data_IF_864131045640
#
_entry.id   IF_864131045640
#
_cell.length_a   1.000
_cell.length_b   1.000
_cell.length_c   1.000
_cell.angle_alpha   90.00
_cell.angle_beta   90.00
_cell.angle_gamma   90.00
#
_symmetry.space_group_name_H-M   'P 1'
#
loop_
_entity.id
_entity.type
_entity.pdbx_description
1 polymer ?
#
# COMPACT_ATOMS: atom_id res chain seq x y z
N UNK A 1 -13.57 53.75 0.13
CA UNK A 1 -12.59 53.03 -0.46
C UNK A 1 -12.13 51.41 0.34
N UNK A 2 -12.06 50.41 -0.30
CA UNK A 2 -11.87 49.07 0.23
C UNK A 2 -10.97 49.15 1.27
N UNK A 3 -10.66 48.34 1.84
CA UNK A 3 -9.47 47.14 2.59
C UNK A 3 -10.29 46.23 3.08
N UNK A 4 -10.22 44.88 2.54
CA UNK A 4 -10.85 43.83 2.75
C UNK A 4 -10.13 43.14 3.61
N UNK A 5 -11.14 42.98 5.25
CA UNK A 5 -10.66 42.16 5.97
C UNK A 5 -10.39 40.64 5.38
N UNK A 6 -9.73 40.01 4.75
CA UNK A 6 -9.11 39.00 5.06
C UNK A 6 -8.98 37.73 6.21
N UNK A 7 -10.39 37.24 6.67
CA UNK A 7 -10.31 35.87 7.78
C UNK A 7 -9.75 35.07 6.82
N UNK A 8 -8.48 34.65 7.34
CA UNK A 8 -7.89 33.47 7.04
C UNK A 8 -8.71 32.48 7.93
N UNK A 9 -9.45 31.61 7.40
CA UNK A 9 -9.77 30.46 7.88
C UNK A 9 -9.21 29.34 8.24
N UNK A 10 -8.14 29.83 9.32
CA UNK A 10 -7.74 28.71 9.73
C UNK A 10 -8.49 27.32 10.21
N UNK A 11 -8.44 26.65 8.87
CA UNK A 11 -8.97 25.11 8.77
C UNK A 11 -8.22 24.10 10.18
N UNK A 12 -8.67 23.91 11.50
CA UNK A 12 -8.78 23.38 12.07
C UNK A 12 -9.05 21.68 11.67
N UNK A 13 -8.04 21.55 11.13
CA UNK A 13 -7.87 19.85 11.27
C UNK A 13 -7.55 18.93 12.49
N UNK A 14 -8.74 18.80 12.73
CA UNK A 14 -9.00 17.82 14.53
C UNK A 14 -8.10 16.69 14.34
N UNK A 15 -6.82 16.72 13.98
CA UNK A 15 -6.39 15.55 14.31
C UNK A 15 -6.76 14.78 15.42
N UNK A 16 -7.51 14.18 15.85
CA UNK A 16 -7.78 13.44 16.94
C UNK A 16 -6.90 12.59 17.84
N UNK A 17 -6.54 13.11 18.31
CA UNK A 17 -5.60 12.23 19.52
C UNK A 17 -6.51 11.08 19.81
N UNK A 18 -6.35 9.59 19.03
CA UNK A 18 -6.76 8.69 19.60
C UNK A 18 -5.63 7.81 19.32
N UNK A 19 -4.85 7.08 20.50
CA UNK A 19 -3.75 6.14 20.37
C UNK A 19 -3.97 4.83 19.59
N UNK A 20 -4.89 4.69 19.03
CA UNK A 20 -5.50 3.65 18.23
C UNK A 20 -5.33 3.35 16.94
N UNK A 21 -4.37 2.80 16.33
CA UNK A 21 -3.71 2.74 15.22
C UNK A 21 -5.49 1.78 14.26
N UNK A 22 -5.96 2.64 13.34
CA UNK A 22 -7.08 2.05 12.82
C UNK A 22 -5.94 1.05 11.55
N UNK A 23 -7.14 0.16 11.88
CA UNK A 23 -6.42 -1.51 10.61
C UNK A 23 -7.59 -0.84 9.22
N UNK A 24 -6.57 -0.75 7.99
CA UNK A 24 -7.62 -0.48 6.78
C UNK A 24 -7.92 -1.17 6.53
N UNK A 25 -9.77 -0.93 6.21
CA UNK A 25 -10.53 -1.82 5.20
C UNK A 25 -10.42 -2.00 3.53
N UNK A 26 -10.98 -2.64 3.31
CA UNK A 26 -11.17 -2.96 1.34
C UNK A 26 -11.33 -1.35 1.10
N UNK A 27 -10.07 -1.38 0.48
CA UNK A 27 -10.06 0.03 -0.71
C UNK A 27 -9.37 0.64 0.01
N UNK A 28 -8.88 0.60 1.23
CA UNK A 28 -8.27 1.85 2.10
C UNK A 28 -6.88 1.51 1.84
N UNK A 29 -5.97 2.67 2.08
CA UNK A 29 -4.34 2.43 2.09
C UNK A 29 -3.90 2.13 3.23
N UNK A 30 -2.69 1.82 3.75
CA UNK A 30 -1.81 1.39 4.72
C UNK A 30 -0.26 2.12 4.58
N UNK A 31 0.13 2.44 5.70
CA UNK A 31 1.74 2.92 5.91
C UNK A 31 2.33 2.13 6.49
N UNK A 32 3.54 1.59 6.21
CA UNK A 32 4.18 0.51 7.24
C UNK A 32 4.90 1.88 8.16
N UNK A 33 4.62 1.21 9.27
CA UNK A 33 5.16 2.02 10.59
C UNK A 33 6.27 1.02 11.21
N UNK A 34 6.13 -0.42 11.55
CA UNK A 34 7.34 -0.71 11.90
C UNK A 34 7.61 -2.15 10.63
N UNK A 35 9.21 -2.15 10.45
CA UNK A 35 9.63 -3.04 9.30
C UNK A 35 10.91 -3.90 9.45
N UNK A 36 10.50 -5.24 9.66
CA UNK A 36 12.21 -5.58 8.93
C UNK A 36 11.80 -6.94 7.87
N UNK A 37 13.23 -7.48 8.02
CA UNK A 37 12.91 -8.38 6.62
C UNK A 37 11.65 -9.52 6.46
N UNK A 38 11.59 -9.94 7.66
CA UNK A 38 10.60 -10.61 7.49
C UNK A 38 8.89 -10.41 7.67
N UNK A 39 8.82 -9.27 8.58
CA UNK A 39 6.88 -8.45 9.06
C UNK A 39 7.65 -7.12 8.85
N UNK A 40 6.11 -6.96 8.36
CA UNK A 40 5.70 -5.37 8.24
C UNK A 40 4.29 -5.15 8.93
N UNK A 41 4.54 -4.48 10.14
CA UNK A 41 3.44 -3.52 10.74
C UNK A 41 2.65 -2.37 9.70
N UNK A 42 1.95 -2.97 9.65
CA UNK A 42 0.63 -1.93 8.72
C UNK A 42 -0.30 -1.10 9.15
N UNK A 43 -1.03 -0.03 9.05
CA UNK A 43 -1.81 0.93 9.60
C UNK A 43 -2.39 1.94 8.38
N UNK A 44 -3.79 2.46 8.73
CA UNK A 44 -4.65 2.92 7.92
C UNK A 44 -3.84 4.38 8.00
N UNK A 45 -3.82 4.75 6.55
CA UNK A 45 -3.27 5.81 6.06
C UNK A 45 -4.45 6.34 4.82
N UNK A 46 -3.90 8.16 4.69
CA UNK A 46 -4.62 8.28 3.30
C UNK A 46 -4.13 7.99 2.07
N UNK A 47 -4.79 7.56 1.09
CA UNK A 47 -4.15 6.83 -0.27
C UNK A 47 -3.45 7.81 -0.68
N UNK A 48 -3.81 8.82 -0.80
CA UNK A 48 -2.77 10.30 -1.43
C UNK A 48 -1.02 10.72 -0.35
N UNK A 49 -1.03 9.90 0.63
CA UNK A 49 -0.23 10.66 1.47
C UNK A 49 0.82 9.88 0.99
N UNK A 50 2.64 10.30 1.12
CA UNK A 50 3.38 9.85 0.22
C UNK A 50 3.89 8.53 1.15
N UNK A 51 3.46 8.35 2.68
CA UNK A 51 3.71 6.97 3.51
C UNK A 51 2.64 5.50 2.78
N UNK A 52 1.70 5.91 2.08
CA UNK A 52 0.75 5.39 1.72
C UNK A 52 1.16 3.99 1.16
N UNK A 53 1.96 3.27 0.90
CA UNK A 53 2.33 2.33 0.10
C UNK A 53 1.78 1.19 -0.08
N UNK A 54 0.69 0.90 0.56
CA UNK A 54 0.21 -0.34 0.31
C UNK A 54 -1.30 -0.17 0.14
N UNK A 55 -2.35 -0.45 -0.44
CA UNK A 55 -4.08 -0.54 -0.42
C UNK A 55 -4.40 -1.99 -0.17
N UNK A 56 -5.22 -1.90 0.48
CA UNK A 56 -5.72 -3.53 0.60
C UNK A 56 -7.11 -3.48 0.32
N UNK A 57 -6.59 -4.64 -1.06
CA UNK A 57 -7.69 -4.77 -2.24
C UNK A 57 -8.87 -6.09 -1.93
N UNK A 58 -8.31 -7.07 -0.99
CA UNK A 58 -9.24 -8.03 -0.45
C UNK A 58 -8.96 -8.52 1.03
N UNK A 59 -9.94 -9.33 1.46
CA UNK A 59 -9.73 -9.98 2.84
C UNK A 59 -10.67 -11.84 2.66
N UNK A 60 -9.72 -12.49 2.67
CA UNK A 60 -9.89 -13.94 2.24
C UNK A 60 -10.05 -14.73 3.60
N UNK A 61 -11.47 -15.38 3.66
CA UNK A 61 -11.50 -15.90 4.98
C UNK A 61 -11.49 -17.57 4.57
N UNK A 62 -10.70 -17.65 5.86
CA UNK A 62 -10.47 -19.22 5.99
C UNK A 62 -9.32 -20.15 6.54
N UNK A 63 -8.88 -21.18 6.67
CA UNK A 63 -7.54 -21.83 7.29
C UNK A 63 -6.54 -21.84 6.36
N UNK A 64 -6.96 -21.70 4.86
CA UNK A 64 -6.03 -21.88 3.99
C UNK A 64 -6.21 -21.25 2.39
N UNK A 65 -7.26 -20.45 2.68
CA UNK A 65 -7.79 -18.83 1.39
C UNK A 65 -6.43 -17.93 1.30
N UNK A 66 -6.12 -18.72 -0.03
CA UNK A 66 -4.77 -17.44 -0.32
C UNK A 66 -5.35 -16.21 -0.67
N UNK A 67 -4.51 -15.47 -0.92
CA UNK A 67 -4.98 -14.40 -1.93
C UNK A 67 -5.15 -14.59 -3.19
N UNK A 68 -5.65 -13.57 -4.08
CA UNK A 68 -5.99 -13.99 -5.19
C UNK A 68 -4.62 -13.73 -6.23
N UNK A 69 -4.87 -14.18 -7.27
CA UNK A 69 -3.43 -14.57 -8.23
C UNK A 69 -2.85 -13.21 -8.22
N UNK A 70 -1.16 -13.05 -8.25
CA UNK A 70 -0.70 -11.82 -7.80
C UNK A 70 0.50 -12.04 -6.67
N UNK A 71 1.34 -10.41 -6.62
CA UNK A 71 2.33 -10.39 -5.72
C UNK A 71 2.18 -9.94 -4.58
N UNK A 72 0.69 -10.04 -3.75
CA UNK A 72 0.09 -9.18 -2.89
C UNK A 72 1.58 -9.33 -1.97
N UNK A 73 1.38 -8.27 -0.59
CA UNK A 73 1.79 -8.90 0.60
C UNK A 73 0.34 -9.28 1.58
N UNK A 74 0.90 -10.19 1.68
CA UNK A 74 -0.29 -10.91 2.93
C UNK A 74 -0.18 -10.39 4.31
N UNK A 75 -0.50 -10.32 4.68
CA UNK A 75 -1.26 -10.13 6.01
C UNK A 75 -2.20 -11.01 6.77
N UNK A 76 -1.85 -11.84 7.82
CA UNK A 76 -2.90 -12.78 9.20
C UNK A 76 -3.25 -12.26 9.99
N UNK A 77 -4.13 -11.68 10.56
CA UNK A 77 -4.87 -11.84 11.57
C UNK A 77 -5.40 -12.68 11.81
N UNK A 78 -5.31 -12.88 13.26
CA UNK A 78 -5.42 -14.26 13.96
C UNK A 78 -6.55 -13.45 14.70
N UNK A 79 -8.28 -13.34 14.49
CA UNK A 79 -9.16 -13.29 14.55
C UNK A 79 -9.90 -14.30 15.53
N UNK A 80 -10.19 -14.71 16.36
CA UNK A 80 -10.11 -15.36 17.54
C UNK A 80 -9.80 -16.94 17.78
N UNK A 81 -9.12 -17.28 19.28
CA UNK A 81 -8.03 -18.24 19.14
C UNK A 81 -9.20 -19.67 19.47
N UNK A 82 -10.61 -19.67 19.74
CA UNK A 82 -11.38 -20.41 19.74
C UNK A 82 -11.72 -21.43 18.42
N UNK A 83 -12.15 -20.45 17.26
CA UNK A 83 -12.57 -20.42 16.52
C UNK A 83 -11.65 -21.32 14.89
N UNK A 84 -10.31 -21.03 15.38
CA UNK A 84 -9.23 -21.29 14.22
C UNK A 84 -8.85 -20.60 13.32
N UNK A 85 -10.15 -19.62 12.90
CA UNK A 85 -10.38 -18.71 11.66
C UNK A 85 -9.40 -17.76 10.90
N UNK A 86 -8.48 -18.07 10.32
CA UNK A 86 -7.97 -16.90 10.04
C UNK A 86 -8.53 -15.79 9.34
N UNK A 87 -7.85 -14.72 9.04
CA UNK A 87 -8.31 -14.07 7.66
C UNK A 87 -6.98 -13.79 7.12
N UNK A 88 -7.00 -13.35 6.13
CA UNK A 88 -5.75 -13.40 5.02
C UNK A 88 -6.12 -11.77 4.68
N UNK A 89 -5.20 -10.48 4.62
CA UNK A 89 -5.48 -9.23 3.95
C UNK A 89 -4.61 -9.97 3.14
N UNK A 90 -5.22 -9.05 1.78
CA UNK A 90 -4.05 -9.03 0.71
C UNK A 90 -3.68 -7.54 0.16
N UNK A 91 -2.81 -7.22 0.48
CA UNK A 91 -2.20 -5.72 0.03
C UNK A 91 -1.45 -5.77 -1.26
N UNK A 92 -2.03 -4.79 -2.06
CA UNK A 92 -1.06 -4.72 -3.39
C UNK A 92 -0.64 -2.89 -3.01
N UNK A 93 0.20 -2.98 -4.03
CA UNK A 93 1.58 -1.61 -4.02
C UNK A 93 0.09 -0.36 -4.57
N UNK A 94 0.28 0.28 -3.68
CA UNK A 94 -0.47 1.80 -3.99
C UNK A 94 0.64 2.76 -4.46
N UNK A 95 0.98 2.82 -5.69
CA UNK A 95 2.23 3.62 -6.09
C UNK A 95 1.62 4.53 -7.71
N UNK A 96 2.06 5.06 -8.04
CA UNK A 96 2.41 5.88 -9.70
C UNK A 96 3.29 6.02 -9.68
N UNK A 97 3.41 6.47 -11.19
CA UNK A 97 4.71 6.31 -12.26
C UNK A 97 5.77 7.78 -11.53
N UNK A 98 6.54 7.01 -11.43
CA UNK A 98 7.87 7.85 -10.99
C UNK A 98 7.76 7.93 -9.26
N UNK A 99 7.23 7.46 -8.60
CA UNK A 99 7.56 6.92 -7.50
C UNK A 99 8.70 6.06 -7.11
N UNK A 100 9.18 6.32 -5.73
CA UNK A 100 10.71 5.70 -5.90
C UNK A 100 10.60 5.14 -4.18
N UNK A 101 10.71 3.90 -4.70
CA UNK A 101 10.82 2.53 -3.59
C UNK A 101 11.86 1.98 -3.20
N UNK A 102 12.09 1.47 -1.54
CA UNK A 102 13.19 0.66 -1.42
C UNK A 102 12.12 -0.55 -0.64
N UNK A 103 13.48 -1.53 -1.20
CA UNK A 103 12.71 -2.99 -0.75
C UNK A 103 13.90 -3.36 0.89
N UNK A 104 12.59 -4.10 1.79
CA UNK A 104 13.17 -4.52 2.71
C UNK A 104 12.59 -6.03 2.85
N UNK A 105 13.43 -7.33 2.62
CA UNK A 105 12.85 -8.47 1.77
C UNK A 105 12.02 -8.70 1.04
N UNK A 106 10.56 -8.61 1.40
CA UNK A 106 9.77 -8.90 0.38
C UNK A 106 8.38 -7.31 0.68
N UNK A 107 8.55 -6.64 1.15
CA UNK A 107 8.10 -4.97 1.36
C UNK A 107 9.06 -4.02 0.37
N UNK A 108 7.94 -3.33 0.23
CA UNK A 108 8.48 -1.58 -0.21
C UNK A 108 7.95 -0.47 0.78
N UNK A 109 9.02 0.35 0.54
CA UNK A 109 8.62 1.64 1.15
C UNK A 109 9.06 3.07 -0.12
N UNK A 110 7.59 3.57 0.16
CA UNK A 110 8.10 4.87 -0.26
C UNK A 110 9.10 5.75 0.37
N UNK A 111 10.10 6.62 -1.09
CA UNK A 111 10.79 7.45 -0.28
C UNK A 111 11.14 8.37 -1.62
N UNK A 112 11.70 10.05 -1.25
CA UNK A 112 12.11 10.19 -1.99
C UNK A 112 13.50 9.81 -2.86
N UNK A 113 13.40 9.95 -4.20
CA UNK A 113 14.31 9.08 -4.94
C UNK A 113 15.68 9.64 -4.44
N UNK A 114 16.51 8.91 -5.39
CA UNK A 114 17.73 8.66 -4.79
C UNK A 114 18.94 7.88 -4.91
N UNK A 115 19.98 7.80 -4.72
CA UNK A 115 21.06 6.09 -5.05
C UNK A 115 20.51 5.11 -4.23
N UNK A 116 20.35 4.13 -4.66
CA UNK A 116 20.18 3.17 -4.10
C UNK A 116 18.01 2.68 -4.24
N UNK A 117 17.64 4.03 -4.74
CA UNK A 117 15.94 3.93 -4.98
C UNK A 117 16.10 2.78 -5.96
N UNK A 118 14.56 2.15 -6.36
CA UNK A 118 14.03 1.54 -7.07
C UNK A 118 12.97 2.52 -7.54
N UNK A 119 12.94 3.16 -8.90
CA UNK A 119 11.47 3.50 -9.20
C UNK A 119 11.12 3.20 -10.12
N UNK A 120 9.87 3.44 -10.22
CA UNK A 120 8.13 3.18 -10.77
C UNK A 120 7.94 3.65 -11.96
N UNK A 121 8.36 2.92 -13.07
CA UNK A 121 8.15 3.43 -14.52
C UNK A 121 6.97 3.40 -15.03
N UNK A 122 6.30 2.27 -14.81
CA UNK A 122 4.97 2.23 -15.56
C UNK A 122 4.23 1.40 -14.88
N UNK A 123 2.93 2.03 -14.80
CA UNK A 123 1.57 1.86 -13.91
C UNK A 123 0.54 1.23 -14.82
N UNK A 124 0.03 0.24 -15.28
CA UNK A 124 -0.91 -0.40 -16.25
C UNK A 124 -2.08 -1.19 -15.54
N UNK A 125 -3.12 -0.26 -15.31
CA UNK A 125 -4.73 -0.61 -14.28
C UNK A 125 -5.44 -1.56 -15.83
N UNK A 126 -6.00 -2.57 -15.34
CA UNK A 126 -6.62 -3.57 -15.64
C UNK A 126 -6.50 -4.73 -16.50
N UNK A 127 -5.47 -5.07 -16.43
CA UNK A 127 -4.01 -5.99 -16.94
C UNK A 127 -2.95 -6.66 -15.90
N UNK A 128 -3.84 -7.58 -15.80
CA UNK A 128 -2.59 -8.32 -15.19
C UNK A 128 -1.34 -9.18 -16.01
N UNK A 129 -0.43 -8.59 -16.46
CA UNK A 129 0.57 -9.23 -17.15
C UNK A 129 1.92 -8.75 -17.61
N UNK A 130 2.79 -9.76 -16.59
CA UNK A 130 4.47 -9.06 -16.63
C UNK A 130 4.78 -8.53 -18.12
N UNK A 131 4.59 -9.25 -19.09
CA UNK A 131 5.37 -8.74 -20.52
C UNK A 131 4.92 -7.33 -20.61
N UNK A 132 4.09 -6.36 -20.08
CA UNK A 132 3.93 -5.08 -20.35
C UNK A 132 5.31 -4.15 -19.98
N UNK A 133 5.96 -5.14 -19.28
CA UNK A 133 6.95 -4.34 -18.70
C UNK A 133 8.91 -4.51 -19.60
N UNK A 134 9.63 -4.01 -19.11
CA UNK A 134 11.09 -4.23 -19.99
C UNK A 134 11.30 -5.43 -19.25
N UNK A 135 12.69 -6.30 -19.92
CA UNK A 135 13.53 -7.07 -19.61
C UNK A 135 14.49 -6.30 -18.64
N UNK A 136 14.31 -7.13 -17.82
CA UNK A 136 15.47 -6.68 -16.55
C UNK A 136 14.23 -5.73 -15.09
N UNK A 137 13.64 -5.45 -15.58
CA UNK A 137 12.05 -5.03 -14.65
C UNK A 137 11.71 -5.95 -13.57
N UNK A 138 11.76 -5.11 -12.20
CA UNK A 138 11.01 -6.13 -10.70
C UNK A 138 9.51 -5.86 -11.36
N UNK A 139 8.87 -7.11 -11.50
CA UNK A 139 7.61 -6.75 -11.85
C UNK A 139 6.49 -7.21 -10.99
N UNK A 140 5.59 -6.45 -10.73
CA UNK A 140 4.12 -6.91 -9.58
C UNK A 140 3.37 -6.29 -10.80
N UNK A 141 2.40 -7.83 -10.15
CA UNK A 141 1.29 -8.14 -11.30
C UNK A 141 0.11 -8.11 -10.00
N UNK A 142 -1.30 -8.09 -9.61
CA UNK A 142 -2.22 -8.01 -9.74
C UNK A 142 -3.62 -8.46 -9.34
N UNK A 143 -4.25 -10.08 -9.50
CA UNK A 143 -5.04 -9.84 -10.18
C UNK A 143 -6.54 -9.01 -9.85
N UNK A 144 -6.94 -8.74 -8.81
CA UNK A 144 -7.76 -7.86 -8.27
C UNK A 144 -7.39 -6.52 -7.64
N UNK A 145 -7.70 -5.20 -7.83
CA UNK A 145 -7.84 -5.25 -9.30
C UNK A 145 -7.16 -5.26 -10.15
N UNK A 146 -7.18 -5.48 -11.68
CA UNK A 146 -6.47 -5.90 -12.58
C UNK A 146 -5.03 -5.24 -12.87
N UNK A 147 -3.78 -5.55 -12.46
CA UNK A 147 -2.85 -4.44 -12.51
C UNK A 147 -1.13 -4.55 -12.18
N UNK A 148 -0.78 -4.02 -13.44
CA UNK A 148 1.14 -3.94 -13.43
C UNK A 148 1.74 -2.89 -13.17
N UNK A 149 2.41 -3.22 -12.60
CA UNK A 149 3.77 -2.36 -12.35
C UNK A 149 5.14 -2.68 -12.31
N UNK A 150 5.72 -1.63 -13.64
CA UNK A 150 6.75 -2.09 -13.93
C UNK A 150 8.18 -1.02 -12.65
N UNK A 151 8.94 -1.84 -12.34
CA UNK A 151 9.89 -0.96 -11.58
C UNK A 151 11.48 -1.34 -11.98
N UNK A 152 12.21 -0.42 -11.97
CA UNK A 152 13.60 -0.55 -12.55
C UNK A 152 14.48 0.00 -11.38
N UNK A 153 15.47 -1.00 -11.00
CA UNK A 153 16.63 -0.52 -10.26
C UNK A 153 17.95 0.00 -9.83
#
# INVERSE_FOLDING_TARGET
MRNIAVIAALALVVSGCSLWTEQPGVGECAKVVDLSRDDAELTKADCSAQEAVYKLVSIERGVTAPCPGGDYVEETSARNRKTKRKTRECYALNVREGDCLKQVGKFDTKLACGTGTRKVTKVVDGKANRSLCGAGDDVKTYDKPPTTICITG
#
